data_IF_061356988068
#
_entry.id   IF_061356988068
#
_cell.length_a   1.000
_cell.length_b   1.000
_cell.length_c   1.000
_cell.angle_alpha   90.00
_cell.angle_beta   90.00
_cell.angle_gamma   90.00
#
_symmetry.space_group_name_H-M   'P 1'
#
loop_
_entity.id
_entity.type
_entity.pdbx_description
1 polymer ?
#
# COMPACT_ATOMS: atom_id res chain seq x y z
N UNK A 1 -3.76 16.02 -2.88
CA UNK A 1 -4.81 16.67 -3.97
C UNK A 1 -6.30 16.03 -3.57
N UNK A 2 -7.23 17.15 -3.28
CA UNK A 2 -8.72 16.95 -3.09
C UNK A 2 -9.25 17.10 -3.79
N UNK A 3 -9.56 16.15 -4.86
CA UNK A 3 -10.44 16.27 -5.60
C UNK A 3 -12.57 16.24 -5.38
N UNK A 4 -12.99 17.42 -5.53
CA UNK A 4 -14.39 17.27 -4.88
C UNK A 4 -15.54 16.49 -5.34
N UNK A 5 -15.25 15.90 -4.73
CA UNK A 5 -16.98 15.32 -5.08
C UNK A 5 -17.91 15.73 -5.49
N UNK A 6 -18.26 17.01 -5.65
CA UNK A 6 -19.22 17.50 -6.57
C UNK A 6 -19.26 17.94 -7.63
N UNK A 7 -18.14 17.23 -8.56
CA UNK A 7 -18.41 17.77 -9.92
C UNK A 7 -18.44 16.12 -10.36
N UNK A 8 -18.19 15.27 -9.97
CA UNK A 8 -18.99 14.26 -9.86
C UNK A 8 -20.40 13.74 -10.06
N UNK A 9 -21.09 14.20 -9.24
CA UNK A 9 -22.81 14.14 -9.15
C UNK A 9 -23.42 15.23 -10.43
N UNK A 10 -22.70 16.02 -10.84
CA UNK A 10 -23.39 17.24 -12.09
C UNK A 10 -23.48 16.62 -13.19
N UNK A 11 -22.06 15.19 -13.42
CA UNK A 11 -22.14 14.67 -14.58
C UNK A 11 -23.06 13.75 -14.81
N UNK A 12 -23.58 13.16 -13.65
CA UNK A 12 -24.71 11.77 -14.08
C UNK A 12 -25.81 12.33 -13.81
N UNK A 13 -26.63 13.48 -13.32
CA UNK A 13 -27.80 13.67 -13.56
C UNK A 13 -28.56 14.15 -15.23
N UNK A 14 -27.80 14.40 -15.88
CA UNK A 14 -28.50 14.31 -17.03
C UNK A 14 -28.68 12.60 -18.02
N UNK A 15 -27.70 11.40 -17.46
CA UNK A 15 -27.88 10.52 -17.85
C UNK A 15 -28.85 9.87 -17.17
N UNK A 16 -29.14 9.95 -16.11
CA UNK A 16 -30.53 9.22 -15.17
C UNK A 16 -31.51 9.49 -15.71
N UNK A 17 -31.61 10.92 -16.19
CA UNK A 17 -32.88 12.13 -16.77
C UNK A 17 -33.25 11.39 -18.24
N UNK A 18 -32.20 10.97 -18.93
CA UNK A 18 -32.33 10.23 -20.29
C UNK A 18 -32.70 8.82 -20.28
N UNK A 19 -32.29 7.92 -19.30
CA UNK A 19 -32.31 6.65 -19.29
C UNK A 19 -34.04 6.49 -18.58
N UNK A 20 -34.45 7.19 -18.00
CA UNK A 20 -36.03 7.25 -17.00
C UNK A 20 -36.98 7.82 -17.98
N UNK A 21 -36.52 8.35 -18.87
CA UNK A 21 -37.30 9.06 -20.13
C UNK A 21 -37.67 7.86 -21.66
N UNK A 22 -36.38 6.78 -21.47
CA UNK A 22 -36.65 6.12 -22.88
C UNK A 22 -37.29 5.00 -21.98
N UNK A 23 -37.53 4.72 -20.86
CA UNK A 23 -38.18 3.49 -20.55
C UNK A 23 -39.68 3.79 -20.12
N UNK A 24 -40.16 4.10 -21.33
CA UNK A 24 -42.01 4.24 -21.14
C UNK A 24 -42.37 2.99 -19.94
N UNK A 25 -42.45 2.42 -19.21
CA UNK A 25 -43.16 2.08 -18.11
C UNK A 25 -44.62 2.37 -18.19
N UNK A 26 -45.42 2.35 -19.25
CA UNK A 26 -46.43 2.70 -19.13
C UNK A 26 -47.49 1.64 -18.81
N UNK A 27 -46.92 0.23 -18.06
CA UNK A 27 -47.66 -0.95 -17.22
C UNK A 27 -46.92 -1.02 -16.15
N UNK A 28 -46.37 -0.03 -14.91
CA UNK A 28 -45.92 -0.48 -13.78
C UNK A 28 -47.09 0.30 -12.89
N UNK A 29 -47.44 -0.30 -12.00
CA UNK A 29 -48.35 0.11 -10.92
C UNK A 29 -47.00 1.33 -10.05
N UNK A 30 -47.41 2.69 -9.33
CA UNK A 30 -47.32 3.41 -9.21
C UNK A 30 -45.87 3.03 -8.13
N UNK A 31 -46.14 1.93 -7.17
CA UNK A 31 -45.45 1.16 -6.42
C UNK A 31 -44.02 0.52 -6.74
N UNK A 32 -44.45 0.11 -8.38
CA UNK A 32 -42.93 -0.74 -9.20
C UNK A 32 -42.44 0.80 -9.93
N UNK A 33 -42.47 1.48 -10.50
CA UNK A 33 -41.85 3.02 -10.54
C UNK A 33 -41.31 3.47 -9.37
N UNK A 34 -41.50 3.08 -8.10
CA UNK A 34 -40.78 3.77 -6.60
C UNK A 34 -39.70 2.68 -6.20
N UNK A 35 -40.15 1.73 -6.58
CA UNK A 35 -38.77 0.30 -6.46
C UNK A 35 -37.78 0.15 -7.65
N UNK A 36 -38.02 0.51 -8.80
CA UNK A 36 -37.48 0.90 -9.72
C UNK A 36 -36.29 1.96 -9.49
N UNK A 37 -36.64 2.80 -8.90
CA UNK A 37 -36.09 4.26 -8.76
C UNK A 37 -34.69 3.87 -7.72
N UNK A 38 -35.47 3.14 -6.36
CA UNK A 38 -35.00 2.67 -5.62
C UNK A 38 -33.75 1.32 -5.77
N UNK A 39 -33.82 0.48 -6.70
CA UNK A 39 -32.95 -0.20 -7.33
C UNK A 39 -31.83 0.45 -7.84
N UNK A 40 -32.12 1.54 -8.76
CA UNK A 40 -31.30 2.22 -9.77
C UNK A 40 -30.45 2.98 -8.57
N UNK A 41 -30.76 3.80 -7.86
CA UNK A 41 -30.26 4.78 -6.83
C UNK A 41 -28.81 3.54 -6.00
N UNK A 42 -29.59 2.72 -5.84
CA UNK A 42 -28.61 1.79 -5.04
C UNK A 42 -27.43 1.23 -5.93
N UNK A 43 -27.42 1.19 -6.96
CA UNK A 43 -26.72 0.35 -8.51
C UNK A 43 -26.01 1.81 -8.50
N UNK A 44 -26.35 3.01 -8.83
CA UNK A 44 -25.10 3.86 -8.57
C UNK A 44 -24.43 4.40 -7.72
N UNK A 45 -25.41 4.31 -6.31
CA UNK A 45 -24.51 3.97 -5.07
C UNK A 45 -23.20 3.07 -5.18
N UNK A 46 -23.96 2.04 -5.47
CA UNK A 46 -22.82 0.98 -5.41
C UNK A 46 -21.25 1.30 -6.40
N UNK A 47 -21.69 1.83 -7.67
CA UNK A 47 -20.57 2.02 -8.51
C UNK A 47 -19.63 3.91 -8.09
N UNK A 48 -20.45 4.39 -7.77
CA UNK A 48 -19.66 5.89 -6.91
C UNK A 48 -18.87 5.56 -6.09
N UNK A 49 -18.63 4.17 -5.04
CA UNK A 49 -18.17 3.68 -3.99
C UNK A 49 -16.71 3.38 -4.57
N UNK A 50 -16.50 3.26 -5.54
CA UNK A 50 -15.02 2.08 -5.75
C UNK A 50 -13.60 3.64 -6.26
N UNK A 51 -13.48 4.74 -5.79
CA UNK A 51 -12.43 6.02 -5.95
C UNK A 51 -12.02 5.94 -4.44
N UNK A 52 -12.23 5.21 -3.59
CA UNK A 52 -11.40 4.87 -2.26
C UNK A 52 -9.87 4.52 -2.88
N UNK A 53 -8.77 5.06 -3.65
CA UNK A 53 -7.65 4.56 -3.25
C UNK A 53 -7.70 3.57 -1.73
N UNK A 54 -7.12 2.06 -2.21
CA UNK A 54 -6.83 1.45 -1.30
C UNK A 54 -5.52 2.16 -0.38
N UNK A 55 -5.42 2.52 0.45
CA UNK A 55 -4.90 2.65 1.44
C UNK A 55 -4.00 1.50 2.06
N UNK A 56 -2.75 1.05 1.79
CA UNK A 56 -2.13 0.09 2.15
C UNK A 56 -1.54 0.48 3.60
N UNK A 57 -2.83 -0.69 4.44
CA UNK A 57 -2.53 -0.62 5.71
C UNK A 57 -1.44 -1.78 6.08
N UNK A 58 -0.28 -1.24 6.86
CA UNK A 58 0.44 -2.01 7.18
C UNK A 58 0.46 -2.13 8.86
N UNK A 59 0.26 -3.84 9.19
CA UNK A 59 0.50 -4.06 10.37
C UNK A 59 1.26 -3.68 11.15
N UNK A 60 1.47 -3.93 12.59
CA UNK A 60 2.87 -3.21 13.22
C UNK A 60 3.82 -4.82 12.87
N UNK A 61 3.27 -5.89 12.97
CA UNK A 61 4.21 -6.86 12.45
C UNK A 61 4.96 -6.47 11.04
N UNK A 62 4.52 -5.93 10.45
CA UNK A 62 4.72 -5.77 8.67
C UNK A 62 6.43 -4.92 9.03
N UNK A 63 6.96 -4.38 10.25
CA UNK A 63 7.95 -3.38 9.84
C UNK A 63 8.82 -4.31 10.72
N UNK A 64 10.43 -4.01 10.55
CA UNK A 64 11.56 -4.38 10.81
C UNK A 64 11.94 -4.31 12.32
N UNK A 65 12.51 -5.81 12.70
CA UNK A 65 12.26 -5.72 14.68
C UNK A 65 13.68 -5.05 14.96
N UNK A 66 15.03 -5.43 14.14
CA UNK A 66 16.15 -5.76 14.73
C UNK A 66 17.14 -5.17 14.03
N UNK A 67 18.24 -4.57 14.17
CA UNK A 67 19.17 -4.44 13.42
C UNK A 67 19.99 -5.27 14.14
N UNK A 68 20.68 -6.27 12.59
CA UNK A 68 21.86 -7.07 12.67
C UNK A 68 23.36 -6.22 12.29
N UNK A 69 23.54 -5.52 11.12
CA UNK A 69 24.71 -5.29 10.97
C UNK A 69 23.81 -3.81 9.65
N UNK A 70 25.43 -2.80 9.81
CA UNK A 70 25.38 -1.60 9.42
C UNK A 70 26.55 -0.73 9.25
N UNK A 71 26.98 -0.05 8.14
CA UNK A 71 27.63 0.81 8.15
C UNK A 71 27.21 2.84 7.85
N UNK A 72 26.96 3.44 8.43
CA UNK A 72 26.70 4.53 8.50
C UNK A 72 27.37 5.72 8.59
N UNK A 73 27.11 6.64 7.12
CA UNK A 73 28.20 7.64 7.14
C UNK A 73 27.32 8.89 8.26
N UNK A 74 28.33 9.92 8.76
CA UNK A 74 28.25 10.70 9.74
C UNK A 74 26.93 11.32 9.77
N UNK A 75 25.88 11.53 11.23
CA UNK A 75 24.79 12.10 10.45
C UNK A 75 23.76 11.45 10.91
N UNK A 76 23.08 11.48 12.02
CA UNK A 76 21.39 11.04 12.03
C UNK A 76 21.89 9.55 11.89
N UNK A 77 22.82 9.02 12.50
CA UNK A 77 23.29 7.59 12.17
C UNK A 77 23.02 6.48 13.40
N UNK A 78 22.02 7.01 13.74
CA UNK A 78 21.17 5.53 15.13
C UNK A 78 20.71 4.93 14.14
N UNK A 79 21.20 3.96 13.57
CA UNK A 79 20.53 2.49 12.99
C UNK A 79 18.97 1.94 13.52
N UNK A 80 18.77 2.56 14.71
CA UNK A 80 17.49 1.61 15.62
C UNK A 80 16.16 2.67 15.10
N UNK A 81 16.34 3.48 14.63
CA UNK A 81 15.32 4.85 14.17
C UNK A 81 14.75 4.24 13.29
N UNK A 82 15.13 3.26 12.21
CA UNK A 82 14.97 2.40 11.15
C UNK A 82 13.66 1.30 11.62
N UNK A 83 13.56 0.87 12.49
CA UNK A 83 12.93 -0.42 13.55
C UNK A 83 11.22 0.39 13.69
N UNK A 84 10.40 -0.98 13.47
CA UNK A 84 9.06 -0.51 13.38
C UNK A 84 8.26 0.38 12.79
N UNK A 85 7.41 0.78 13.43
CA UNK A 85 6.38 1.87 12.06
C UNK A 85 7.09 2.88 11.29
N UNK A 86 6.73 3.46 10.59
CA UNK A 86 7.06 4.55 9.67
C UNK A 86 6.52 5.60 10.74
N UNK A 87 6.85 6.30 10.97
CA UNK A 87 6.26 7.56 11.87
C UNK A 87 6.70 8.84 11.49
N UNK A 88 7.26 9.20 10.04
CA UNK A 88 7.50 10.46 9.10
C UNK A 88 6.68 11.27 8.96
N UNK A 89 5.95 11.95 8.91
CA UNK A 89 4.95 12.68 8.30
C UNK A 89 5.08 14.10 7.28
N UNK A 90 4.52 14.51 6.45
CA UNK A 90 4.88 15.53 5.40
C UNK A 90 4.88 16.88 6.56
N UNK A 91 4.45 17.09 7.71
CA UNK A 91 3.94 18.28 8.40
C UNK A 91 5.28 18.39 9.26
N UNK A 92 6.15 17.16 9.35
CA UNK A 92 7.57 17.29 9.87
C UNK A 92 9.00 17.67 9.08
N UNK A 93 7.96 18.05 7.79
CA UNK A 93 8.95 19.45 6.98
C UNK A 93 9.48 20.06 7.53
N UNK A 94 11.11 20.98 7.71
CA UNK A 94 11.74 21.81 8.18
C UNK A 94 11.38 21.89 9.67
N UNK A 95 10.69 20.73 10.30
CA UNK A 95 10.44 20.99 11.72
C UNK A 95 10.79 19.65 12.58
N UNK A 96 12.50 19.70 12.90
CA UNK A 96 13.34 18.63 14.05
C UNK A 96 12.92 16.88 12.70
N UNK A 97 13.41 17.02 11.72
CA UNK A 97 13.14 15.89 10.95
C UNK A 97 14.68 15.00 10.94
N UNK A 98 15.06 15.22 12.08
CA UNK A 98 17.03 14.80 11.71
C UNK A 98 16.37 14.39 13.42
N UNK A 99 16.28 14.27 14.41
CA UNK A 99 16.11 13.94 15.48
C UNK A 99 16.09 12.20 15.54
N UNK A 100 17.40 11.51 16.37
CA UNK A 100 17.33 9.97 16.16
C UNK A 100 15.98 9.17 16.36
N UNK A 101 15.28 9.56 16.20
CA UNK A 101 13.49 9.29 16.69
C UNK A 101 13.08 8.98 15.83
N UNK A 102 13.06 9.78 14.45
CA UNK A 102 12.38 9.31 13.05
C UNK A 102 13.03 8.87 11.92
N UNK A 103 14.36 8.68 12.02
CA UNK A 103 14.63 7.93 11.19
C UNK A 103 16.41 7.80 10.68
N UNK A 104 17.31 7.43 10.13
CA UNK A 104 18.72 7.11 9.91
C UNK A 104 19.30 7.78 8.57
N UNK A 105 20.41 7.70 8.32
CA UNK A 105 20.75 8.41 7.38
C UNK A 105 21.63 7.50 6.99
N UNK A 106 21.99 6.34 5.61
CA UNK A 106 22.76 5.73 5.27
C UNK A 106 23.94 6.30 4.98
N UNK A 107 23.76 7.74 4.76
CA UNK A 107 25.24 8.39 3.73
C UNK A 107 25.55 7.85 2.22
N UNK A 108 26.36 8.10 1.83
CA UNK A 108 26.68 7.59 0.22
C UNK A 108 27.45 6.69 0.58
N UNK A 109 27.08 6.08 0.03
CA UNK A 109 27.35 4.11 -0.16
C UNK A 109 27.63 3.54 1.30
N UNK A 110 26.42 4.01 2.36
CA UNK A 110 26.36 3.21 3.74
C UNK A 110 24.99 2.10 3.02
N UNK A 111 25.27 1.43 4.24
CA UNK A 111 24.19 0.27 4.37
C UNK A 111 23.64 0.11 5.77
N UNK A 112 22.20 -0.30 5.79
CA UNK A 112 21.64 -1.23 6.72
C UNK A 112 21.21 -2.45 6.62
N UNK A 113 21.53 -3.19 7.65
CA UNK A 113 21.13 -4.57 7.60
C UNK A 113 19.90 -5.11 8.81
N UNK A 114 18.57 -5.13 8.65
CA UNK A 114 17.90 -5.15 9.98
C UNK A 114 16.69 -6.95 9.31
N UNK A 115 16.69 -7.50 10.64
CA UNK A 115 15.74 -8.31 10.66
C UNK A 115 14.46 -8.59 11.00
N UNK A 116 13.36 -9.03 10.34
CA UNK A 116 11.82 -9.16 10.91
C UNK A 116 11.96 -10.30 11.59
N UNK A 117 11.52 -10.22 12.86
CA UNK A 117 11.82 -11.20 14.17
C UNK A 117 10.36 -11.82 14.25
N UNK A 118 9.11 -11.28 14.09
CA UNK A 118 8.53 -11.82 14.21
C UNK A 118 7.57 -11.67 12.86
N UNK A 119 7.74 -11.30 11.54
CA UNK A 119 7.60 -11.55 10.20
C UNK A 119 8.78 -12.24 9.42
N UNK A 120 8.27 -12.32 8.10
CA UNK A 120 9.40 -12.57 6.96
C UNK A 120 8.43 -11.97 5.58
N UNK A 121 9.85 -11.34 5.20
CA UNK A 121 9.46 -11.36 3.55
C UNK A 121 9.47 -12.19 2.73
N UNK A 122 8.12 -12.40 2.04
CA UNK A 122 7.92 -13.13 0.88
C UNK A 122 7.26 -12.38 -0.46
N UNK A 123 7.06 -13.19 -1.56
CA UNK A 123 6.43 -12.74 -3.04
C UNK A 123 5.11 -12.92 -2.85
N UNK A 124 4.19 -12.09 -3.11
CA UNK A 124 2.75 -12.09 -3.41
C UNK A 124 2.31 -12.78 -4.56
N UNK A 125 3.34 -13.59 -5.71
CA UNK A 125 2.90 -14.23 -6.71
C UNK A 125 2.03 -13.82 -7.65
N UNK A 126 1.68 -12.08 -7.79
CA UNK A 126 1.40 -11.42 -8.85
C UNK A 126 2.62 -10.24 -9.19
N UNK A 127 1.64 -8.86 -9.31
CA UNK A 127 2.68 -8.03 -9.49
C UNK A 127 2.45 -6.70 -8.57
N UNK A 128 1.78 -7.02 -7.46
CA UNK A 128 1.48 -6.25 -6.48
C UNK A 128 3.19 -6.23 -6.05
N UNK A 129 3.47 -5.14 -5.04
CA UNK A 129 4.52 -4.75 -4.29
C UNK A 129 4.71 -5.62 -2.66
N UNK A 130 6.00 -6.33 -2.48
CA UNK A 130 6.06 -7.17 -1.10
C UNK A 130 6.56 -6.73 -0.29
N UNK A 131 7.60 -5.61 -0.47
CA UNK A 131 8.48 -4.70 0.36
C UNK A 131 8.38 -3.32 -0.01
N UNK A 132 8.72 -3.03 1.44
CA UNK A 132 8.24 -1.08 0.89
C UNK A 132 9.66 -0.84 1.73
N UNK A 133 10.12 0.58 1.61
CA UNK A 133 11.06 0.73 2.31
C UNK A 133 10.85 2.54 2.02
N UNK A 134 10.70 2.57 3.84
CA UNK A 134 10.15 4.21 3.68
C UNK A 134 11.29 5.11 4.42
N UNK A 135 11.57 6.14 2.96
CA UNK A 135 12.63 7.02 2.60
C UNK A 135 11.91 8.62 3.08
N UNK A 136 12.71 9.33 3.84
CA UNK A 136 12.53 10.76 4.44
C UNK A 136 13.43 11.84 3.48
N UNK A 137 13.33 12.93 4.15
CA UNK A 137 13.60 14.46 3.34
C UNK A 137 13.30 14.52 1.87
N UNK A 138 14.42 15.55 1.55
CA UNK A 138 13.42 16.33 0.16
C UNK A 138 13.98 16.15 -0.65
N UNK A 139 14.85 15.00 -1.32
CA UNK A 139 15.79 14.55 -2.76
C UNK A 139 15.33 13.28 -2.72
N UNK A 140 14.77 12.21 -3.90
CA UNK A 140 15.07 10.91 -4.05
C UNK A 140 16.51 10.74 -3.95
N UNK A 141 16.92 9.10 -3.57
CA UNK A 141 18.14 8.14 -3.59
C UNK A 141 17.65 6.84 -4.08
N UNK A 142 18.51 6.46 -4.67
CA UNK A 142 18.85 5.28 -5.08
C UNK A 142 19.02 4.05 -4.08
N UNK A 143 18.37 3.38 -3.81
CA UNK A 143 18.79 2.15 -3.13
C UNK A 143 18.80 1.02 -3.27
N UNK A 144 20.05 -0.03 -3.57
CA UNK A 144 20.07 -1.07 -3.87
C UNK A 144 19.83 -2.07 -2.40
N UNK A 145 19.00 -2.91 -2.67
CA UNK A 145 17.94 -4.28 -2.03
C UNK A 145 18.49 -5.09 -2.03
N UNK A 146 18.84 -5.77 -0.84
CA UNK A 146 19.29 -7.17 -0.73
C UNK A 146 18.12 -8.32 -0.03
N UNK A 147 17.68 -9.29 0.32
CA UNK A 147 17.12 -9.65 0.81
C UNK A 147 17.88 -11.66 1.27
N UNK A 148 17.72 -11.76 2.33
CA UNK A 148 18.48 -13.12 3.19
C UNK A 148 17.57 -13.90 4.05
N UNK A 149 17.55 -14.96 3.91
CA UNK A 149 16.95 -16.04 4.68
C UNK A 149 17.99 -16.36 6.03
N UNK A 150 19.24 -15.95 5.69
CA UNK A 150 20.17 -16.53 6.56
C UNK A 150 20.90 -15.83 7.33
N UNK A 151 20.61 -14.49 6.39
CA UNK A 151 21.86 -13.18 7.08
C UNK A 151 23.22 -13.07 6.33
N UNK A 152 23.21 -14.54 5.98
CA UNK A 152 24.64 -14.92 5.08
C UNK A 152 24.64 -14.84 3.51
N UNK A 153 23.73 -15.30 2.88
CA UNK A 153 23.78 -15.88 1.59
C UNK A 153 22.57 -14.20 1.14
N UNK A 154 22.87 -13.78 -0.22
CA UNK A 154 22.16 -12.32 -0.27
C UNK A 154 21.38 -12.37 -1.72
N UNK A 155 20.04 -12.27 -1.71
CA UNK A 155 19.45 -12.64 -3.29
C UNK A 155 19.24 -10.62 -3.58
N UNK A 156 20.42 -10.01 -4.25
CA UNK A 156 20.09 -8.86 -5.01
C UNK A 156 18.62 -8.70 -5.53
N UNK A 157 17.47 -7.96 -5.37
CA UNK A 157 16.39 -7.50 -5.86
C UNK A 157 16.46 -6.26 -6.23
N UNK A 158 17.51 -5.62 -6.69
CA UNK A 158 17.62 -4.67 -7.39
C UNK A 158 17.66 -2.90 -6.70
N UNK A 159 17.81 -2.40 -7.74
CA UNK A 159 17.96 -0.87 -7.01
C UNK A 159 16.52 -0.18 -7.19
N UNK A 160 15.39 0.33 -6.35
CA UNK A 160 15.04 1.18 -5.70
C UNK A 160 14.87 2.98 -5.77
N UNK A 161 14.15 3.42 -6.09
CA UNK A 161 14.30 4.81 -6.03
C UNK A 161 12.81 5.72 -5.91
N UNK A 162 12.22 6.23 -5.05
CA UNK A 162 11.01 7.11 -4.60
C UNK A 162 10.89 7.67 -6.11
N UNK A 163 9.94 8.01 -6.49
CA UNK A 163 9.00 8.37 -7.55
C UNK A 163 9.05 10.13 -7.34
N UNK A 164 9.02 10.88 -6.31
CA UNK A 164 9.13 11.82 -6.35
C UNK A 164 9.14 12.79 -4.70
N UNK A 165 9.54 12.95 -4.27
CA UNK A 165 10.06 13.88 -2.89
C UNK A 165 8.68 14.27 -2.92
N UNK A 166 7.55 14.60 -3.57
CA UNK A 166 6.40 16.01 -2.63
C UNK A 166 5.01 14.98 -2.95
N UNK A 167 5.15 13.60 -2.53
CA UNK A 167 4.07 12.95 -2.65
C UNK A 167 4.47 11.00 -2.91
N UNK A 168 5.64 10.61 -2.34
CA UNK A 168 6.00 9.58 -2.23
C UNK A 168 6.70 9.57 -0.70
N UNK A 169 6.40 8.81 0.16
CA UNK A 169 7.62 8.58 1.33
C UNK A 169 7.70 7.16 1.33
N UNK A 170 7.87 6.44 0.65
CA UNK A 170 8.74 5.31 0.26
C UNK A 170 8.55 4.71 -1.60
N UNK A 171 9.49 3.52 -0.94
CA UNK A 171 9.39 2.75 -2.63
C UNK A 171 8.95 1.09 -2.09
N UNK A 172 8.10 0.74 -2.81
CA UNK A 172 7.37 -0.64 -3.50
C UNK A 172 9.07 -1.28 -4.18
N UNK A 173 8.94 -2.44 -3.75
CA UNK A 173 9.51 -3.34 -4.91
C UNK A 173 8.68 -5.06 -4.40
N UNK A 174 8.17 -5.15 -5.88
CA UNK A 174 7.45 -6.38 -6.31
C UNK A 174 9.19 -7.42 -6.58
N UNK A 175 9.42 -8.50 -5.46
CA UNK A 175 10.16 -9.44 -5.18
C UNK A 175 10.10 -10.79 -6.38
N UNK A 176 9.00 -11.11 -6.26
CA UNK A 176 8.57 -11.93 -7.50
C UNK A 176 9.15 -12.60 -8.19
N UNK A 177 9.19 -11.38 -9.60
CA UNK A 177 10.20 -11.23 -10.53
C UNK A 177 11.78 -11.95 -10.04
N UNK A 178 12.12 -11.41 -9.12
CA UNK A 178 14.00 -12.30 -8.79
C UNK A 178 13.72 -13.80 -8.55
N UNK A 179 12.84 -14.40 -8.36
CA UNK A 179 12.35 -16.26 -7.85
C UNK A 179 12.41 -16.83 -9.33
N UNK A 180 13.42 -17.50 -9.21
CA UNK A 180 13.73 -18.60 -10.76
C UNK A 180 14.51 -19.56 -9.90
N UNK A 181 13.80 -20.76 -10.94
CA UNK A 181 14.36 -22.30 -10.54
C UNK A 181 15.93 -22.06 -10.49
N UNK A 182 17.16 -20.88 -11.01
CA UNK A 182 18.06 -20.68 -11.16
C UNK A 182 19.29 -20.39 -9.61
N UNK A 183 18.43 -19.57 -8.88
CA UNK A 183 18.74 -19.53 -7.44
C UNK A 183 18.08 -20.07 -6.57
N UNK A 184 16.69 -20.72 -7.20
CA UNK A 184 16.17 -21.56 -5.88
C UNK A 184 15.62 -20.97 -5.39
N UNK A 185 15.22 -20.25 -5.71
CA UNK A 185 13.69 -19.00 -4.80
C UNK A 185 12.51 -19.72 -5.82
N UNK A 186 11.20 -19.56 -4.81
CA UNK A 186 9.85 -19.52 -5.04
C UNK A 186 9.59 -18.82 -4.60
N UNK A 187 7.85 -18.63 -4.49
CA UNK A 187 7.01 -17.67 -4.05
C UNK A 187 6.52 -18.44 -2.82
N UNK A 188 7.07 -19.48 -2.46
CA UNK A 188 7.12 -20.05 -0.78
C UNK A 188 8.18 -19.92 -0.20
N UNK A 189 9.34 -19.22 -0.58
CA UNK A 189 10.49 -18.63 -0.17
C UNK A 189 9.72 -18.01 0.89
N UNK A 190 10.76 -17.75 2.33
CA UNK A 190 10.37 -16.15 2.98
C UNK A 190 11.51 -16.16 3.40
N UNK A 191 11.92 -14.96 3.46
CA UNK A 191 13.24 -14.28 3.95
C UNK A 191 13.30 -13.41 5.07
N UNK A 192 13.84 -13.24 5.99
CA UNK A 192 14.14 -12.61 7.40
C UNK A 192 14.90 -11.53 7.74
N UNK A 193 15.29 -11.32 6.61
CA UNK A 193 16.70 -10.14 6.65
C UNK A 193 16.67 -9.15 5.08
N UNK A 194 16.66 -7.95 5.44
CA UNK A 194 16.78 -7.14 4.70
C UNK A 194 17.73 -6.41 4.83
N UNK A 195 18.53 -6.12 3.33
CA UNK A 195 20.11 -4.95 3.40
C UNK A 195 19.65 -3.74 2.61
N UNK A 196 19.61 -2.49 2.93
CA UNK A 196 19.21 -1.45 2.16
C UNK A 196 20.67 -0.70 2.06
N UNK A 197 20.96 -0.84 0.49
CA UNK A 197 22.52 0.27 1.02
C UNK A 197 22.20 1.69 -0.02
N UNK A 198 22.60 3.00 0.10
CA UNK A 198 22.64 3.39 -0.47
C UNK A 198 23.92 3.16 -1.80
N UNK A 199 23.30 3.61 -2.92
CA UNK A 199 24.32 3.51 -4.46
C UNK A 199 25.27 4.50 -4.59
N UNK A 200 25.55 5.54 -3.78
CA UNK A 200 26.33 6.58 -4.06
C UNK A 200 26.25 7.35 -5.37
N UNK A 201 25.17 6.81 -6.21
CA UNK A 201 24.97 7.21 -7.23
C UNK A 201 24.12 9.13 -7.58
N UNK A 202 23.48 9.46 -6.05
CA UNK A 202 22.68 10.70 -6.62
C UNK A 202 23.36 11.79 -6.35
N UNK A 203 22.83 12.37 -7.14
CA UNK A 203 23.27 13.64 -8.02
C UNK A 203 23.61 14.98 -7.64
N UNK A 204 22.88 15.08 -6.16
CA UNK A 204 23.53 15.90 -5.36
C UNK A 204 24.79 16.03 -4.32
N UNK A 205 25.20 15.59 -4.38
CA UNK A 205 27.07 15.38 -3.78
C UNK A 205 27.54 16.30 -3.40
N UNK A 206 26.68 17.78 -3.07
CA UNK A 206 27.76 18.97 -2.63
C UNK A 206 28.27 18.80 -1.01
N UNK A 207 28.35 17.31 -0.48
CA UNK A 207 28.87 17.45 0.79
C UNK A 207 29.48 15.61 1.02
N UNK A 208 29.43 14.62 0.18
CA UNK A 208 29.67 13.25 0.00
C UNK A 208 29.16 12.29 1.47
N UNK A 209 28.36 12.82 2.20
CA UNK A 209 27.69 12.90 3.52
C UNK A 209 26.20 12.55 3.26
N UNK A 210 25.77 13.24 2.32
CA UNK A 210 23.82 12.85 1.93
C UNK A 210 23.62 11.45 1.28
N UNK A 211 22.73 10.10 2.00
CA UNK A 211 22.32 9.54 1.56
C UNK A 211 21.27 8.63 1.96
N UNK A 212 20.72 8.06 1.27
CA UNK A 212 19.03 7.47 1.82
C UNK A 212 18.90 7.95 3.23
N UNK A 213 17.86 8.42 3.53
CA UNK A 213 17.24 8.81 4.89
C UNK A 213 15.94 7.50 5.29
N UNK A 214 16.45 6.55 6.03
CA UNK A 214 15.62 5.53 6.49
C UNK A 214 14.81 5.69 7.65
N UNK A 215 13.25 5.34 7.11
CA UNK A 215 12.46 5.91 8.44
C UNK A 215 11.63 4.26 9.15
N UNK A 216 11.67 3.58 7.82
CA UNK A 216 10.85 2.12 7.89
C UNK A 216 11.46 1.25 6.95
N UNK A 217 11.43 -0.04 7.20
CA UNK A 217 11.05 -0.92 6.17
C UNK A 217 9.75 -2.46 6.65
N UNK A 218 8.85 -2.26 5.57
CA UNK A 218 8.20 -3.05 5.83
C UNK A 218 7.69 -4.17 4.46
N UNK A 219 7.42 -5.50 5.55
CA UNK A 219 6.78 -6.76 4.24
C UNK A 219 5.16 -6.51 4.34
N UNK A 220 4.75 -6.75 3.28
CA UNK A 220 3.13 -6.63 2.90
C UNK A 220 2.43 -8.24 3.51
N UNK A 221 3.83 -9.62 2.78
CA UNK A 221 3.19 -10.74 3.49
C UNK A 221 3.73 -10.96 4.65
N UNK A 222 3.27 -10.70 5.78
CA UNK A 222 3.39 -11.90 6.71
C UNK A 222 2.37 -13.03 6.73
N UNK A 223 3.35 -14.12 6.95
CA UNK A 223 3.32 -15.41 7.68
C UNK A 223 1.95 -15.60 8.64
N UNK A 224 0.90 -15.27 8.04
CA UNK A 224 -0.61 -16.35 8.36
C UNK A 224 -1.38 -15.40 7.84
N UNK A 225 -2.57 -16.30 6.91
CA UNK A 225 -3.80 -16.37 6.74
C UNK A 225 -4.32 -15.53 8.00
N UNK A 226 -4.68 -14.49 7.94
CA UNK A 226 -5.49 -14.14 9.06
C UNK A 226 -6.78 -13.08 7.08
N UNK A 227 -7.38 -14.23 6.38
CA UNK A 227 -8.28 -13.84 5.91
C UNK A 227 -9.39 -14.49 6.98
N UNK A 228 -9.65 -13.30 7.65
CA UNK A 228 -10.77 -12.84 8.61
C UNK A 228 -11.91 -13.02 7.65
N UNK A 229 -12.56 -14.57 6.72
CA UNK A 229 -13.78 -14.34 6.27
C UNK A 229 -14.78 -13.79 7.33
N UNK A 230 -14.63 -12.49 6.57
CA UNK A 230 -15.50 -11.08 6.69
C UNK A 230 -17.20 -11.95 6.39
N UNK A 231 -18.26 -12.27 7.44
CA UNK A 231 -19.36 -13.12 7.27
C UNK A 231 -20.12 -11.84 6.09
N UNK A 232 -20.68 -12.88 5.31
CA UNK A 232 -21.25 -12.12 4.25
C UNK A 232 -22.18 -11.21 5.31
N UNK A 233 -22.31 -10.12 5.02
CA UNK A 233 -23.02 -9.14 6.12
C UNK A 233 -24.60 -9.98 5.57
N UNK A 234 -25.45 -10.16 6.95
CA UNK A 234 -26.40 -10.69 6.70
C UNK A 234 -27.64 -9.77 6.35
N UNK A 235 -27.16 -8.25 5.80
CA UNK A 235 -27.79 -7.72 4.68
C UNK A 235 -28.33 -8.61 3.46
N UNK A 236 -26.95 -9.90 3.00
CA UNK A 236 -27.63 -10.59 1.80
C UNK A 236 -29.00 -11.55 2.27
N UNK A 237 -28.96 -12.24 3.16
CA UNK A 237 -30.13 -12.84 3.91
C UNK A 237 -31.57 -11.76 4.22
N UNK A 238 -30.74 -10.51 4.75
CA UNK A 238 -32.49 -9.66 5.04
C UNK A 238 -32.92 -9.50 3.50
N UNK A 239 -31.84 -9.14 2.50
CA UNK A 239 -32.65 -8.70 0.98
C UNK A 239 -33.35 -9.68 0.49
N UNK A 240 -32.85 -11.03 0.54
CA UNK A 240 -33.50 -12.16 0.05
C UNK A 240 -35.03 -12.52 0.97
N UNK A 241 -35.10 -12.18 2.40
CA UNK A 241 -36.22 -12.23 3.03
C UNK A 241 -36.98 -11.13 2.93
N UNK A 242 -36.52 -9.84 2.34
CA UNK A 242 -37.18 -9.08 1.76
C UNK A 242 -37.90 -9.00 0.75
N UNK A 243 -37.03 -9.49 -0.28
CA UNK A 243 -38.31 -9.83 -1.65
C UNK A 243 -38.66 -10.87 -1.69
N UNK A 244 -38.52 -12.07 -0.43
CA UNK A 244 -39.74 -13.25 -0.15
C UNK A 244 -41.14 -12.78 0.00
N UNK A 245 -40.96 -11.72 0.94
CA UNK A 245 -42.17 -11.04 1.59
C UNK A 245 -42.87 -9.69 0.58
N UNK A 246 -42.78 -10.27 -0.45
CA UNK A 246 -43.05 -8.88 -1.69
C UNK A 246 -43.94 -9.61 -2.07
N UNK A 247 -45.79 -9.20 -2.17
CA UNK A 247 -47.02 -9.73 -2.07
C UNK A 247 -47.13 -9.77 -3.54
N UNK A 248 -47.11 -11.48 -4.10
CA UNK A 248 -47.10 -11.65 -5.62
C UNK A 248 -48.64 -10.47 -5.64
N UNK A 249 -48.51 -9.46 -6.50
CA UNK A 249 -49.66 -9.15 -7.47
C UNK A 249 -49.65 -9.77 -8.71
N UNK A 250 -51.05 -10.65 -8.71
CA UNK A 250 -51.50 -11.42 -10.24
C UNK A 250 -52.39 -9.86 -10.78
N UNK A 251 -51.59 -9.68 -11.55
CA UNK A 251 -52.19 -9.18 -12.99
C UNK A 251 -53.24 -9.64 -13.00
N UNK A 252 -54.43 -9.00 -13.08
CA UNK A 252 -55.57 -9.63 -13.94
C UNK A 252 -55.92 -8.13 -15.01
#
# INVERSE_FOLDING_TARGET
MRYNFVFFLELLHPFVEHFAKSLTLKCLPKAGVKLMRLIMFCLVASLAASTARAEILFHDRAFADAVVDYNLISGYNDPTSALGRNDWTADMVGVNQWGSEIGTSLGNGGYLTMEFVDNEVGGSGDSDKDLWVFEIGGIPEELQIEISIDGSSWLDVGVADRASATVDYGVGVDIDQYFTVGNGYDTSTRFRYVRVSDTGNNSYNMFNKAGADIDAVAAIYPLSNQTTSVPEPATLLLLLFGLALLPRRRCR
#
